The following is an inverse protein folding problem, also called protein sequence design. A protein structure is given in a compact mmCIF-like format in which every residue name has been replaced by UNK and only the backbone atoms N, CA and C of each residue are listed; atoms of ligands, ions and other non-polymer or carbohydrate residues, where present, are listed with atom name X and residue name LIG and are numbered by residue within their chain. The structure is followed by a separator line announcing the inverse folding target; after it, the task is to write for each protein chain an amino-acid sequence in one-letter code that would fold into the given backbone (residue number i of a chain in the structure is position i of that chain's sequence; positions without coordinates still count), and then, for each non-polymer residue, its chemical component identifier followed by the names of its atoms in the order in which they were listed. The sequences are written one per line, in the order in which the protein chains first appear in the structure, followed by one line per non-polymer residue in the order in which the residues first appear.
data_IF_810827313476
#
_entry.id   IF_810827313476
#
_cell.length_a   1.000
_cell.length_b   1.000
_cell.length_c   1.000
_cell.angle_alpha   90.00
_cell.angle_beta   90.00
_cell.angle_gamma   90.00
#
_symmetry.space_group_name_H-M   'P 1'
#
loop_
_entity.id
_entity.type
_entity.pdbx_description
1 polymer ?
#
# COMPACT_ATOMS: atom_id res chain seq x y z
N UNK A 1 -8.34 41.95 4.02
CA UNK A 1 -8.14 41.55 5.42
C UNK A 1 -6.87 41.48 6.08
N UNK A 2 -5.55 41.08 5.29
CA UNK A 2 -4.13 41.22 5.49
C UNK A 2 -3.99 42.55 6.17
N UNK A 3 -4.01 43.60 4.63
CA UNK A 3 -3.57 44.53 4.68
C UNK A 3 -4.44 46.35 5.77
N UNK A 4 -5.47 45.10 6.17
CA UNK A 4 -6.64 46.40 6.94
C UNK A 4 -6.17 46.00 8.75
N UNK A 5 -5.39 44.97 8.64
CA UNK A 5 -4.89 44.34 10.24
C UNK A 5 -3.58 45.19 10.04
N UNK A 6 -2.85 45.87 9.31
CA UNK A 6 -1.83 46.03 9.34
C UNK A 6 -1.86 47.66 9.48
N UNK A 7 -2.86 48.38 9.06
CA UNK A 7 -3.03 49.94 9.02
C UNK A 7 -3.50 50.01 10.38
N UNK A 8 -4.28 49.31 10.97
CA UNK A 8 -4.84 49.09 12.16
C UNK A 8 -3.57 48.92 13.44
N UNK A 9 -2.67 48.18 13.11
CA UNK A 9 -1.61 48.17 13.95
C UNK A 9 -0.87 49.33 13.85
N UNK A 10 -0.43 49.77 12.52
CA UNK A 10 0.42 50.90 12.50
C UNK A 10 -0.15 52.11 12.99
N UNK A 11 -0.99 52.75 12.99
CA UNK A 11 -1.84 53.33 13.60
C UNK A 11 -2.36 53.72 14.75
N UNK A 12 -2.71 52.49 15.92
CA UNK A 12 -2.52 52.24 17.06
C UNK A 12 -1.48 52.75 17.94
N UNK A 13 -0.15 52.02 17.12
CA UNK A 13 1.30 52.30 17.71
C UNK A 13 1.41 53.92 17.36
N UNK A 14 0.93 54.33 16.55
CA UNK A 14 1.60 56.22 16.56
C UNK A 14 0.81 56.73 17.62
N UNK A 15 -0.15 56.51 18.40
CA UNK A 15 -0.65 57.36 19.34
C UNK A 15 -0.18 56.77 20.91
N UNK A 16 0.89 56.20 21.01
CA UNK A 16 0.94 55.55 22.63
C UNK A 16 2.53 56.10 22.68
N UNK A 17 3.48 57.09 22.63
CA UNK A 17 4.32 58.02 23.41
C UNK A 17 4.24 57.90 25.07
N UNK A 18 4.20 57.10 25.12
CA UNK A 18 4.22 56.94 26.74
C UNK A 18 4.01 55.90 27.89
N UNK A 19 3.60 54.92 27.48
CA UNK A 19 2.86 54.20 28.26
C UNK A 19 3.73 52.18 27.80
N UNK A 20 5.04 52.17 28.19
CA UNK A 20 5.58 50.83 27.98
C UNK A 20 5.20 49.29 28.36
N UNK A 21 4.36 50.18 29.48
CA UNK A 21 3.77 48.31 30.42
C UNK A 21 2.65 47.94 29.64
N UNK A 22 1.91 48.76 29.06
CA UNK A 22 0.40 48.65 27.91
C UNK A 22 1.28 48.20 26.95
N UNK A 23 2.19 48.43 25.77
CA UNK A 23 3.01 48.09 24.69
C UNK A 23 3.24 47.09 25.12
N UNK A 24 4.17 46.67 26.08
CA UNK A 24 4.65 45.12 26.61
C UNK A 24 3.09 44.28 26.57
N UNK A 25 2.18 44.60 27.16
CA UNK A 25 1.44 43.62 27.83
C UNK A 25 0.38 43.11 26.46
N UNK A 26 0.04 44.30 25.07
CA UNK A 26 -0.13 44.19 24.03
C UNK A 26 0.56 42.82 23.25
N UNK A 27 1.80 43.09 23.19
CA UNK A 27 2.74 42.63 22.26
C UNK A 27 2.23 40.92 22.94
N UNK A 28 2.55 40.60 24.15
CA UNK A 28 1.89 39.71 24.87
C UNK A 28 1.08 38.81 24.35
N UNK A 29 0.19 39.62 24.35
CA UNK A 29 -1.50 38.98 24.60
C UNK A 29 -1.17 38.66 22.88
N UNK A 30 -1.09 39.26 21.56
CA UNK A 30 -0.76 39.30 20.64
C UNK A 30 -0.21 38.07 20.64
N UNK A 31 1.09 37.74 20.68
CA UNK A 31 1.94 36.61 20.62
C UNK A 31 1.30 35.33 21.36
N UNK A 32 0.46 35.12 22.00
CA UNK A 32 -0.52 34.20 22.80
C UNK A 32 -1.51 34.33 22.46
N UNK A 33 -2.27 35.32 22.00
CA UNK A 33 -3.34 34.58 20.81
C UNK A 33 -3.00 34.63 19.44
N UNK A 34 -1.59 34.93 18.94
CA UNK A 34 -0.86 34.01 17.37
C UNK A 34 -0.62 32.91 17.83
N UNK A 35 0.07 32.19 19.20
CA UNK A 35 0.38 30.91 19.16
C UNK A 35 -0.93 29.84 19.38
N UNK A 36 -1.89 30.71 20.20
CA UNK A 36 -2.81 30.01 20.27
C UNK A 36 -3.93 29.89 18.50
N UNK A 37 -3.60 30.82 18.05
CA UNK A 37 -4.34 30.43 16.33
C UNK A 37 -3.49 29.18 15.71
N UNK A 38 -2.00 29.48 15.43
CA UNK A 38 -1.51 28.55 15.20
C UNK A 38 -1.71 27.05 16.16
N UNK A 39 -1.77 26.63 17.15
CA UNK A 39 -2.30 26.00 18.25
C UNK A 39 -3.74 25.40 17.51
N UNK A 40 -4.43 25.79 17.34
CA UNK A 40 -5.76 25.82 16.64
C UNK A 40 -5.79 25.53 15.26
N UNK A 41 -4.75 25.72 15.08
CA UNK A 41 -4.33 24.65 13.38
C UNK A 41 -3.85 23.87 13.28
N UNK A 42 -2.94 23.53 14.41
CA UNK A 42 -2.28 22.22 15.10
C UNK A 42 -3.23 21.20 15.71
N UNK A 43 -4.25 20.78 14.86
CA UNK A 43 -5.49 19.94 15.56
C UNK A 43 -4.31 18.61 16.04
N UNK A 44 -4.11 18.68 16.89
CA UNK A 44 -3.00 17.59 18.17
C UNK A 44 -3.27 16.04 17.68
N UNK A 45 -2.35 15.43 17.10
CA UNK A 45 -2.77 13.99 16.56
C UNK A 45 -3.46 13.12 17.57
N UNK A 46 -4.75 12.59 18.04
CA UNK A 46 -5.56 12.04 18.92
C UNK A 46 -4.32 11.06 19.41
N UNK A 47 -4.59 10.24 21.05
CA UNK A 47 -3.37 9.50 21.72
C UNK A 47 -3.76 7.86 20.91
N UNK A 48 -4.70 8.12 20.59
CA UNK A 48 -5.34 6.69 19.38
C UNK A 48 -4.47 6.73 18.16
N UNK A 49 -4.06 7.26 17.51
CA UNK A 49 -3.46 7.44 16.49
C UNK A 49 -1.99 6.85 16.66
N UNK A 50 -1.54 7.76 17.61
CA UNK A 50 -0.32 8.15 18.08
C UNK A 50 0.24 6.38 19.02
N UNK A 51 -0.79 5.78 18.99
CA UNK A 51 -0.56 4.44 19.97
C UNK A 51 -0.55 3.16 19.49
N UNK A 52 -0.81 3.91 17.61
CA UNK A 52 -0.76 1.95 16.86
C UNK A 52 -2.17 1.64 16.16
N UNK A 53 -3.37 1.77 16.87
CA UNK A 53 -4.43 1.09 16.85
C UNK A 53 -5.63 2.46 16.15
N UNK A 54 -5.02 2.91 15.10
CA UNK A 54 -6.45 3.40 14.41
C UNK A 54 -7.23 3.11 13.85
N UNK A 55 -8.87 3.26 14.22
CA UNK A 55 -9.97 2.78 13.08
C UNK A 55 -10.48 3.94 12.74
N UNK A 56 -10.50 4.09 11.35
CA UNK A 56 -11.12 5.23 10.95
C UNK A 56 -12.77 4.50 11.40
N UNK A 57 -13.43 5.76 11.75
CA UNK A 57 -14.90 5.46 12.09
C UNK A 57 -15.73 5.47 10.61
N UNK A 58 -15.29 6.07 10.07
CA UNK A 58 -16.09 6.44 8.51
C UNK A 58 -15.89 5.24 7.44
N UNK A 59 -14.53 4.42 7.75
CA UNK A 59 -14.39 3.31 6.14
C UNK A 59 -14.11 2.13 7.04
N UNK A 60 -13.58 1.75 7.99
CA UNK A 60 -13.53 1.17 8.47
C UNK A 60 -12.30 0.30 9.26
N UNK A 61 -11.02 1.12 8.48
CA UNK A 61 -10.15 0.26 8.25
C UNK A 61 -9.02 0.45 9.40
N UNK A 62 -8.22 -0.85 9.40
CA UNK A 62 -7.53 -0.36 10.74
C UNK A 62 -6.00 -0.34 10.37
N UNK A 63 -5.07 0.21 10.97
CA UNK A 63 -3.67 0.62 10.55
C UNK A 63 -2.87 -0.05 11.68
N UNK A 64 -1.61 -0.15 11.62
CA UNK A 64 -0.42 -0.31 12.15
C UNK A 64 0.23 0.47 12.05
N UNK A 65 0.94 1.05 12.89
CA UNK A 65 2.27 1.83 12.74
C UNK A 65 4.03 1.62 12.48
N UNK A 66 4.46 1.97 11.96
CA UNK A 66 5.64 1.64 11.27
C UNK A 66 6.45 2.49 12.22
N UNK A 67 7.62 2.57 12.89
CA UNK A 67 8.44 3.41 13.33
C UNK A 67 9.29 4.14 12.88
N UNK A 68 9.56 5.41 12.52
CA UNK A 68 11.10 5.54 12.43
C UNK A 68 12.52 5.04 12.32
N UNK A 69 12.96 4.86 11.72
CA UNK A 69 14.26 4.06 11.77
C UNK A 69 15.06 3.65 10.24
N UNK A 70 15.60 3.21 10.46
CA UNK A 70 16.54 2.50 9.41
C UNK A 70 16.14 0.99 9.31
N UNK A 71 16.06 0.25 7.98
CA UNK A 71 15.28 -0.44 7.70
C UNK A 71 16.40 -1.13 7.03
N UNK A 72 16.37 -2.31 6.91
CA UNK A 72 16.84 -3.38 5.74
C UNK A 72 16.12 -3.84 4.65
N UNK A 73 16.75 -3.97 2.89
CA UNK A 73 14.99 -3.76 2.53
C UNK A 73 16.12 -4.34 1.20
N UNK A 74 15.56 -4.75 0.17
CA UNK A 74 15.77 -6.03 -1.23
C UNK A 74 16.33 -7.39 -0.73
N UNK A 75 16.87 -8.04 -1.97
CA UNK A 75 17.64 -9.46 -1.22
C UNK A 75 18.56 -9.65 -0.46
N UNK A 76 18.29 -10.68 0.10
CA UNK A 76 18.93 -11.76 1.21
C UNK A 76 19.88 -12.06 0.68
N UNK A 77 21.03 -12.43 1.77
CA UNK A 77 21.72 -13.71 1.45
C UNK A 77 20.98 -15.01 0.52
N UNK A 78 19.96 -15.14 1.39
CA UNK A 78 19.53 -16.40 1.17
C UNK A 78 19.04 -16.47 -0.59
N UNK A 79 18.23 -15.12 -0.37
CA UNK A 79 17.60 -14.56 -2.06
C UNK A 79 18.64 -14.78 -2.97
N UNK A 80 20.02 -14.28 -2.87
CA UNK A 80 20.66 -14.73 -3.51
C UNK A 80 21.06 -15.95 -3.80
N UNK A 81 21.45 -16.77 -2.86
CA UNK A 81 21.73 -18.32 -2.84
C UNK A 81 20.76 -18.85 -4.07
N UNK A 82 19.18 -18.31 -3.96
CA UNK A 82 18.10 -18.63 -4.53
C UNK A 82 18.46 -18.43 -6.26
N UNK A 83 19.17 -16.82 -6.14
CA UNK A 83 19.28 -16.32 -7.41
C UNK A 83 20.18 -16.32 -8.28
N UNK A 84 21.76 -17.17 -7.26
CA UNK A 84 22.72 -17.30 -8.07
C UNK A 84 22.62 -18.53 -9.20
N UNK A 85 21.61 -19.38 -9.22
CA UNK A 85 21.22 -20.63 -9.99
C UNK A 85 20.32 -19.83 -11.03
N UNK A 86 20.32 -18.47 -11.66
CA UNK A 86 19.72 -18.01 -12.68
C UNK A 86 20.22 -16.76 -12.96
N UNK A 87 20.43 -16.75 -14.54
CA UNK A 87 20.68 -15.13 -14.96
C UNK A 87 19.60 -14.26 -14.98
N UNK A 88 19.34 -13.51 -14.09
CA UNK A 88 18.52 -12.21 -13.93
C UNK A 88 19.19 -11.05 -13.81
N UNK A 89 19.47 -9.96 -14.49
CA UNK A 89 20.57 -8.76 -14.65
C UNK A 89 19.44 -7.52 -13.39
N UNK A 90 18.89 -8.14 -12.73
CA UNK A 90 18.59 -7.07 -11.44
C UNK A 90 19.56 -6.71 -10.23
N UNK A 91 19.70 -5.64 -9.81
CA UNK A 91 20.59 -5.06 -9.23
C UNK A 91 19.62 -4.82 -7.57
N UNK A 92 18.50 -5.87 -6.91
CA UNK A 92 18.34 -5.78 -5.58
C UNK A 92 18.93 -6.33 -4.53
N UNK A 93 20.25 -5.59 -4.46
CA UNK A 93 21.35 -5.90 -3.25
C UNK A 93 20.50 -5.40 -2.15
N UNK A 94 20.86 -6.16 -0.90
CA UNK A 94 20.11 -5.26 0.29
C UNK A 94 21.25 -4.06 0.55
N UNK A 95 19.79 -3.33 0.77
CA UNK A 95 20.50 -1.78 0.78
C UNK A 95 19.35 -1.32 2.37
N UNK A 96 20.10 -0.22 2.77
CA UNK A 96 19.09 0.20 3.48
C UNK A 96 18.29 1.47 3.69
N UNK A 97 17.06 1.58 3.94
CA UNK A 97 16.26 2.68 3.68
C UNK A 97 16.05 2.99 5.08
N UNK A 98 15.78 4.89 4.71
CA UNK A 98 15.85 5.31 6.54
C UNK A 98 14.42 6.12 6.29
N UNK A 99 13.66 5.61 7.37
CA UNK A 99 12.51 6.83 7.68
C UNK A 99 12.46 7.56 8.67
N UNK A 100 13.08 9.05 7.73
CA UNK A 100 13.26 9.88 9.38
C UNK A 100 11.32 10.09 10.18
N UNK A 101 10.57 9.65 9.44
CA UNK A 101 9.20 10.20 10.31
C UNK A 101 8.61 8.38 10.34
N UNK A 102 7.44 8.21 11.25
CA UNK A 102 6.42 6.96 10.91
C UNK A 102 5.43 7.48 10.10
N UNK A 103 4.86 6.34 9.51
CA UNK A 103 3.77 6.00 8.45
C UNK A 103 3.14 4.96 9.09
N UNK A 104 1.79 4.45 8.94
CA UNK A 104 0.51 3.48 9.34
C UNK A 104 0.48 2.88 7.97
N UNK A 105 0.24 1.73 7.77
CA UNK A 105 -0.36 0.47 6.72
C UNK A 105 -1.78 -0.34 7.51
N UNK A 106 -2.49 -0.41 6.30
CA UNK A 106 -3.43 -0.99 6.79
C UNK A 106 -2.95 -2.46 7.05
N UNK A 107 -4.21 -2.97 8.02
CA UNK A 107 -3.93 -4.17 8.32
C UNK A 107 -3.94 -5.50 6.88
N UNK A 108 -4.39 -4.78 5.93
CA UNK A 108 -5.35 -5.83 5.61
C UNK A 108 -5.07 -5.04 3.88
N UNK A 109 -5.35 -6.32 3.32
CA UNK A 109 -6.35 -5.57 1.63
C UNK A 109 -7.24 -4.76 2.11
N UNK A 110 -7.65 -4.04 0.89
CA UNK A 110 -8.46 -3.17 0.89
C UNK A 110 -10.01 -4.64 0.16
N UNK A 111 -11.14 -4.51 0.62
CA UNK A 111 -11.71 -5.34 0.48
C UNK A 111 -12.85 -4.91 -0.74
N UNK A 112 -13.92 -6.08 -1.25
CA UNK A 112 -14.84 -5.80 -2.04
C UNK A 112 -15.66 -4.93 -1.51
N UNK A 113 -16.31 -5.07 -0.17
CA UNK A 113 -17.15 -4.51 0.41
C UNK A 113 -17.05 -2.86 0.12
N UNK A 114 -15.23 -2.71 1.03
CA UNK A 114 -14.98 -1.15 0.89
C UNK A 114 -14.87 -0.54 -0.37
N UNK A 115 -14.48 -1.42 -1.39
CA UNK A 115 -14.09 -0.66 -2.66
C UNK A 115 -15.65 -0.39 -3.27
N UNK A 116 -16.61 -1.39 -3.07
CA UNK A 116 -18.30 -1.31 -3.08
C UNK A 116 -18.60 0.13 -2.73
N UNK A 117 -18.14 0.86 -1.41
CA UNK A 117 -18.92 1.93 -0.90
C UNK A 117 -18.13 3.12 -1.78
N UNK A 118 -17.18 2.91 -2.48
CA UNK A 118 -16.48 3.77 -2.71
C UNK A 118 -17.02 3.93 -4.50
N UNK A 119 -17.18 3.13 -5.11
CA UNK A 119 -18.13 2.99 -6.34
C UNK A 119 -19.68 3.64 -6.51
N UNK A 120 -19.87 3.54 -5.23
CA UNK A 120 -21.74 3.38 -4.84
C UNK A 120 -21.47 5.41 -4.39
N UNK A 121 -20.68 5.92 -3.75
CA UNK A 121 -20.50 7.21 -3.28
C UNK A 121 -20.28 7.80 -4.91
N UNK A 122 -19.01 7.22 -5.83
CA UNK A 122 -18.98 8.01 -6.82
C UNK A 122 -20.05 8.09 -7.86
N UNK A 123 -20.79 6.88 -7.68
CA UNK A 123 -21.64 7.43 -9.14
C UNK A 123 -23.13 7.90 -8.43
N UNK A 124 -23.51 7.47 -6.53
CA UNK A 124 -24.32 8.81 -6.27
C UNK A 124 -24.15 10.02 -6.88
N UNK A 125 -22.61 10.41 -7.05
CA UNK A 125 -21.97 12.01 -7.07
C UNK A 125 -22.26 12.11 -8.37
N UNK A 126 -21.89 10.94 -9.61
CA UNK A 126 -21.75 11.39 -10.89
C UNK A 126 -22.19 9.79 -11.53
N UNK A 127 -23.04 9.52 -12.17
CA UNK A 127 -24.01 8.88 -12.97
C UNK A 127 -23.34 7.79 -13.50
N UNK A 128 -22.37 8.76 -14.44
CA UNK A 128 -21.58 8.15 -15.69
C UNK A 128 -20.29 7.88 -14.84
N UNK A 129 -20.19 7.90 -14.21
CA UNK A 129 -18.49 7.65 -13.23
C UNK A 129 -18.43 6.23 -13.67
N UNK A 130 -17.22 6.02 -14.24
CA UNK A 130 -16.91 4.17 -15.00
C UNK A 130 -15.04 4.10 -13.80
N UNK A 131 -15.15 3.00 -14.31
CA UNK A 131 -13.69 2.92 -12.90
C UNK A 131 -13.06 2.46 -14.67
N UNK A 132 -11.38 3.13 -14.75
CA UNK A 132 -10.72 2.45 -15.69
C UNK A 132 -10.36 0.50 -16.30
N UNK A 133 -10.93 0.29 -15.32
CA UNK A 133 -11.21 -1.54 -15.26
C UNK A 133 -12.21 -1.78 -15.90
N UNK A 134 -13.08 -0.93 -16.11
CA UNK A 134 -14.75 -0.93 -16.58
C UNK A 134 -14.66 -0.96 -18.06
N UNK A 135 -13.66 0.01 -18.81
CA UNK A 135 -13.41 0.91 -20.16
C UNK A 135 -13.87 -0.61 -21.18
N UNK A 136 -14.16 -0.85 -22.24
CA UNK A 136 -14.81 -2.02 -23.20
C UNK A 136 -13.44 -2.21 -23.75
N UNK A 137 -11.97 -1.57 -23.46
CA UNK A 137 -10.53 -1.59 -24.19
C UNK A 137 -9.97 -2.06 -23.02
N UNK A 138 -10.13 -2.37 -21.59
CA UNK A 138 -9.10 -2.71 -20.42
C UNK A 138 -10.18 -3.77 -20.44
N UNK A 139 -9.24 -5.33 -20.70
CA UNK A 139 -9.96 -6.19 -20.14
C UNK A 139 -8.87 -6.87 -18.71
N UNK A 140 -9.54 -7.61 -17.85
CA UNK A 140 -8.79 -7.90 -16.64
C UNK A 140 -8.27 -9.37 -17.62
N UNK A 141 -6.68 -9.51 -16.94
CA UNK A 141 -6.75 -10.87 -17.21
C UNK A 141 -6.86 -11.45 -15.92
N UNK A 142 -6.96 -13.02 -16.59
CA UNK A 142 -7.38 -14.10 -16.00
C UNK A 142 -6.19 -14.91 -15.61
N UNK A 143 -6.09 -14.89 -14.57
CA UNK A 143 -5.74 -16.75 -14.08
C UNK A 143 -6.92 -17.27 -13.54
N UNK A 144 -6.77 -18.61 -13.95
CA UNK A 144 -7.75 -20.12 -13.77
C UNK A 144 -6.69 -20.39 -12.20
N UNK A 145 -7.16 -21.55 -11.70
CA UNK A 145 -6.86 -22.36 -10.72
C UNK A 145 -5.90 -23.56 -11.31
N UNK A 146 -5.50 -23.44 -12.79
CA UNK A 146 -4.27 -23.96 -13.49
C UNK A 146 -3.55 -23.24 -13.80
N UNK A 147 -3.69 -21.76 -13.31
CA UNK A 147 -2.66 -21.07 -13.60
C UNK A 147 -2.30 -20.59 -14.80
N UNK A 148 -2.70 -21.02 -15.41
CA UNK A 148 -2.55 -20.79 -17.01
C UNK A 148 -3.79 -19.21 -17.17
N UNK A 149 -2.79 -18.02 -17.91
CA UNK A 149 -2.90 -16.98 -18.41
C UNK A 149 -3.69 -17.21 -19.86
N UNK A 150 -5.25 -16.09 -19.41
CA UNK A 150 -5.93 -16.89 -20.53
C UNK A 150 -6.10 -15.00 -20.91
N UNK A 151 -5.35 -14.70 -22.17
CA UNK A 151 -5.64 -13.92 -22.86
C UNK A 151 -7.32 -13.46 -23.68
N UNK A 152 -8.04 -12.80 -23.40
CA UNK A 152 -9.11 -12.97 -24.76
C UNK A 152 -9.46 -12.91 -25.55
N UNK A 153 -8.54 -13.62 -26.42
CA UNK A 153 -8.24 -13.84 -28.13
C UNK A 153 -9.49 -15.10 -28.48
N UNK A 154 -10.23 -14.82 -28.30
CA UNK A 154 -11.11 -15.58 -29.07
C UNK A 154 -11.19 -16.94 -29.19
N UNK A 155 -11.03 -17.35 -28.34
CA UNK A 155 -12.03 -19.14 -27.85
C UNK A 155 -11.97 -19.71 -26.36
N UNK A 156 -12.25 -19.00 -25.64
CA UNK A 156 -12.48 -19.34 -24.01
C UNK A 156 -13.60 -18.27 -23.63
N UNK A 157 -14.22 -18.94 -23.72
CA UNK A 157 -15.63 -17.66 -23.45
C UNK A 157 -16.35 -17.83 -22.14
N UNK A 158 -14.63 -17.06 -21.31
CA UNK A 158 -15.06 -16.43 -19.77
C UNK A 158 -15.75 -14.79 -20.12
N UNK A 159 -16.85 -14.83 -19.66
CA UNK A 159 -17.46 -13.47 -20.21
C UNK A 159 -16.90 -12.64 -19.25
N UNK A 160 -16.58 -11.35 -19.88
CA UNK A 160 -15.65 -10.40 -19.22
C UNK A 160 -15.19 -10.65 -18.14
N UNK A 161 -14.31 -10.52 -17.43
CA UNK A 161 -13.98 -10.88 -15.55
C UNK A 161 -13.77 -9.30 -15.30
N UNK A 162 -14.25 -8.59 -14.28
CA UNK A 162 -14.12 -7.97 -13.63
C UNK A 162 -14.41 -7.90 -11.97
N UNK A 163 -13.91 -6.70 -11.32
CA UNK A 163 -14.15 -6.28 -9.94
C UNK A 163 -15.44 -7.50 -9.23
N UNK A 164 -16.20 -7.37 -9.87
CA UNK A 164 -17.57 -7.85 -9.06
C UNK A 164 -17.38 -9.09 -10.10
N UNK A 165 -16.94 -9.82 -10.14
CA UNK A 165 -16.69 -11.21 -11.15
C UNK A 165 -16.02 -11.91 -11.70
N UNK A 166 -14.60 -11.91 -10.32
CA UNK A 166 -13.53 -12.09 -11.08
C UNK A 166 -13.61 -13.58 -11.01
N UNK A 167 -14.12 -14.34 -10.32
CA UNK A 167 -13.62 -15.57 -10.52
C UNK A 167 -15.35 -16.81 -11.01
N UNK A 168 -15.23 -17.63 -10.92
CA UNK A 168 -16.39 -18.57 -11.46
C UNK A 168 -17.24 -18.15 -10.49
N UNK A 169 -18.85 -18.43 -11.02
CA UNK A 169 -19.89 -17.84 -10.38
C UNK A 169 -19.87 -18.38 -9.21
N UNK A 170 -19.72 -19.59 -8.77
CA UNK A 170 -19.70 -20.45 -7.70
C UNK A 170 -18.39 -20.18 -6.56
N UNK A 171 -17.97 -19.17 -6.92
CA UNK A 171 -16.65 -19.69 -5.98
C UNK A 171 -16.67 -19.06 -4.45
N UNK A 172 -17.13 -17.78 -4.20
CA UNK A 172 -17.68 -17.33 -2.96
C UNK A 172 -18.98 -17.91 -2.19
N UNK A 173 -19.40 -18.61 -2.96
CA UNK A 173 -20.43 -19.24 -1.76
C UNK A 173 -19.94 -20.90 -1.50
N UNK A 174 -19.03 -20.60 -1.90
CA UNK A 174 -18.38 -21.88 -1.29
C UNK A 174 -17.08 -21.32 -0.01
N UNK A 175 -16.43 -20.33 -0.20
CA UNK A 175 -15.21 -19.66 0.41
C UNK A 175 -15.34 -18.55 0.91
N UNK A 176 -16.98 -18.19 1.45
CA UNK A 176 -16.83 -16.62 2.13
C UNK A 176 -18.07 -15.42 0.92
N UNK A 177 -18.15 -14.55 2.20
CA UNK A 177 -19.27 -13.54 1.76
C UNK A 177 -18.28 -12.48 0.68
N UNK A 178 -18.45 -12.55 -0.23
CA UNK A 178 -17.82 -12.02 -1.64
C UNK A 178 -17.01 -10.35 -0.62
N UNK A 179 -18.01 -9.83 0.02
CA UNK A 179 -17.43 -8.51 0.67
C UNK A 179 -16.30 -8.36 1.20
N UNK A 180 -15.60 -9.59 1.78
CA UNK A 180 -14.66 -10.20 2.76
C UNK A 180 -13.50 -10.27 2.04
N UNK A 181 -13.30 -10.51 0.67
CA UNK A 181 -12.25 -10.59 0.23
C UNK A 181 -11.94 -9.96 -0.50
N UNK A 182 -10.28 -10.29 -1.15
CA UNK A 182 -10.04 -8.26 -1.48
C UNK A 182 -9.94 -8.04 -2.83
N UNK A 183 -10.33 -6.59 -2.89
CA UNK A 183 -10.67 -6.26 -3.83
C UNK A 183 -9.41 -6.66 -5.24
N UNK A 184 -9.96 -6.80 -6.53
CA UNK A 184 -8.83 -7.57 -7.57
C UNK A 184 -9.37 -6.87 -9.04
N UNK A 185 -8.87 -7.01 -10.21
CA UNK A 185 -9.63 -6.63 -11.51
C UNK A 185 -9.53 -4.88 -11.14
N UNK A 186 -8.86 -4.25 -10.58
CA UNK A 186 -8.53 -3.27 -10.67
C UNK A 186 -7.44 -2.34 -11.10
N UNK A 187 -7.08 -1.11 -11.76
CA UNK A 187 -5.85 -0.77 -12.21
C UNK A 187 -5.56 0.05 -10.92
N UNK A 188 -3.86 0.17 -11.54
CA UNK A 188 -3.86 1.16 -10.50
C UNK A 188 -4.28 2.57 -10.37
N UNK A 189 -4.53 3.01 -11.61
CA UNK A 189 -5.23 3.93 -11.36
C UNK A 189 -6.74 4.18 -10.57
N UNK A 190 -7.53 3.06 -10.95
CA UNK A 190 -8.18 3.12 -9.96
C UNK A 190 -8.45 2.51 -8.37
N UNK A 191 -6.89 2.53 -7.95
CA UNK A 191 -6.12 2.39 -6.51
C UNK A 191 -6.38 3.51 -6.75
N UNK A 192 -5.59 4.43 -6.71
CA UNK A 192 -5.20 5.89 -7.02
C UNK A 192 -6.85 6.68 -6.66
N UNK A 193 -7.90 6.36 -7.85
CA UNK A 193 -9.23 6.89 -7.07
C UNK A 193 -9.75 6.58 -6.33
N UNK A 194 -9.46 5.78 -5.54
CA UNK A 194 -10.06 4.77 -4.28
C UNK A 194 -9.11 6.05 -3.13
N UNK A 195 -7.84 6.20 -3.26
CA UNK A 195 -7.24 6.87 -2.67
C UNK A 195 -7.67 8.56 -2.54
N UNK A 196 -7.65 9.11 -3.81
CA UNK A 196 -8.37 10.10 -3.66
C UNK A 196 -9.90 10.65 -3.22
N UNK A 197 -10.40 9.64 -3.27
CA UNK A 197 -12.07 9.44 -2.31
C UNK A 197 -11.63 9.36 -1.20
N UNK A 198 -10.95 8.78 -0.88
CA UNK A 198 -10.63 8.62 0.67
C UNK A 198 -10.38 9.72 1.43
N UNK A 199 -9.10 10.47 1.34
CA UNK A 199 -8.82 12.20 1.20
C UNK A 199 -9.70 12.91 1.48
N UNK A 200 -10.89 13.08 0.01
CA UNK A 200 -11.33 13.72 0.12
C UNK A 200 -12.74 14.03 1.10
N UNK A 201 -13.31 12.44 1.37
CA UNK A 201 -14.05 12.10 2.40
C UNK A 201 -13.16 11.91 3.97
N UNK A 202 -12.32 12.09 3.80
CA UNK A 202 -11.89 12.19 5.13
C UNK A 202 -11.68 13.43 6.11
N UNK A 203 -12.67 14.00 6.68
CA UNK A 203 -12.67 15.06 7.34
C UNK A 203 -11.48 15.55 8.50
N UNK A 204 -10.89 16.06 9.34
CA UNK A 204 -9.98 16.08 10.29
C UNK A 204 -8.76 15.28 10.32
N UNK A 205 -8.19 15.16 9.30
CA UNK A 205 -6.98 14.11 8.52
C UNK A 205 -5.78 14.32 9.52
N UNK A 206 -5.67 15.31 10.29
CA UNK A 206 -4.60 15.55 11.62
C UNK A 206 -3.32 15.57 11.37
N UNK A 207 -2.93 16.65 9.86
CA UNK A 207 -1.67 16.45 9.05
C UNK A 207 -1.07 14.35 8.45
N UNK A 208 -2.29 14.14 8.57
CA UNK A 208 -1.93 12.75 7.66
C UNK A 208 -2.86 12.39 6.39
N UNK A 209 -2.43 12.15 5.55
CA UNK A 209 -3.26 11.65 4.42
C UNK A 209 -3.20 10.30 3.85
N UNK A 210 -4.28 9.55 3.51
CA UNK A 210 -3.97 8.00 2.30
C UNK A 210 -3.30 8.44 1.38
N UNK A 211 -2.58 7.33 0.82
CA UNK A 211 -1.47 7.05 0.20
C UNK A 211 -1.49 5.43 -0.46
N UNK A 212 -1.35 5.14 -1.96
CA UNK A 212 -1.08 3.74 -1.99
C UNK A 212 0.38 3.77 -1.15
N UNK A 213 1.08 2.45 -0.27
CA UNK A 213 2.58 2.65 0.47
C UNK A 213 3.24 2.19 -0.71
N UNK A 214 4.70 3.22 -1.05
CA UNK A 214 5.80 3.09 -1.59
C UNK A 214 6.41 1.72 -1.39
N UNK A 215 6.91 0.91 -2.46
CA UNK A 215 7.67 -0.27 -2.34
C UNK A 215 8.20 -0.79 -1.19
N UNK A 216 9.16 0.26 -0.57
CA UNK A 216 10.16 0.46 0.41
C UNK A 216 9.40 0.70 1.52
N UNK A 217 8.27 1.13 2.03
CA UNK A 217 6.98 0.73 3.03
C UNK A 217 6.46 -0.17 2.73
N UNK A 218 6.10 -1.01 2.01
CA UNK A 218 5.54 -1.87 1.96
C UNK A 218 6.59 -3.24 2.24
N UNK A 219 7.53 -3.21 1.93
CA UNK A 219 8.83 -4.25 2.05
C UNK A 219 9.18 -4.43 3.87
N UNK A 220 9.02 -3.17 4.14
CA UNK A 220 9.62 -3.09 5.74
C UNK A 220 8.53 -3.72 6.30
N UNK A 221 7.11 -3.17 5.81
CA UNK A 221 5.75 -3.94 6.81
C UNK A 221 6.01 -5.35 6.61
N UNK A 222 6.08 -6.01 5.38
CA UNK A 222 5.98 -7.04 5.35
C UNK A 222 7.12 -7.92 6.03
N UNK A 223 8.47 -7.62 5.73
CA UNK A 223 9.22 -7.88 7.10
C UNK A 223 9.26 -8.79 8.19
N UNK A 224 8.44 -6.61 9.01
CA UNK A 224 8.06 -6.87 10.46
C UNK A 224 9.47 -7.39 11.24
N UNK A 225 10.76 -7.02 10.26
CA UNK A 225 12.03 -7.36 11.84
C UNK A 225 12.74 -8.53 11.20
N UNK A 226 12.19 -9.58 10.16
CA UNK A 226 12.72 -10.77 9.15
C UNK A 226 13.65 -10.40 8.15
N UNK A 227 14.66 -11.08 7.87
CA UNK A 227 16.29 -10.94 7.04
C UNK A 227 15.69 -11.87 6.01
N UNK A 228 14.47 -13.35 6.82
CA UNK A 228 14.39 -14.07 5.64
C UNK A 228 14.07 -13.82 4.27
N UNK A 229 13.53 -14.68 3.58
CA UNK A 229 13.06 -15.28 2.26
C UNK A 229 10.93 -14.64 2.91
N UNK A 230 10.82 -15.24 3.76
CA UNK A 230 9.49 -14.94 4.70
C UNK A 230 9.73 -13.90 5.87
N UNK A 231 8.49 -13.34 5.82
CA UNK A 231 8.54 -12.46 7.31
C UNK A 231 8.08 -13.86 8.84
N UNK A 232 7.47 -15.21 8.87
CA UNK A 232 7.84 -16.43 9.99
C UNK A 232 9.03 -16.97 9.94
N UNK A 233 9.02 -17.91 11.01
CA UNK A 233 10.08 -18.11 11.25
C UNK A 233 9.33 -20.16 11.62
N UNK A 234 10.44 -21.19 11.65
CA UNK A 234 10.10 -22.00 11.86
C UNK A 234 9.53 -22.79 13.14
N UNK A 235 9.84 -23.83 13.53
CA UNK A 235 9.44 -24.04 15.19
C UNK A 235 10.95 -24.10 16.27
N UNK A 236 11.68 -23.95 15.70
CA UNK A 236 13.00 -24.06 15.86
C UNK A 236 13.63 -22.20 15.98
N UNK A 237 13.04 -21.51 15.42
CA UNK A 237 13.31 -20.26 15.18
C UNK A 237 13.98 -19.93 14.18
N UNK A 238 14.45 -20.87 13.02
CA UNK A 238 15.29 -20.66 11.58
C UNK A 238 14.04 -19.75 10.67
N UNK A 239 14.83 -19.00 10.04
CA UNK A 239 14.38 -18.26 8.65
C UNK A 239 14.30 -19.29 7.69
N UNK A 240 13.43 -19.24 6.64
CA UNK A 240 12.97 -18.97 5.20
C UNK A 240 12.31 -20.61 5.31
N UNK A 241 11.42 -20.70 6.12
CA UNK A 241 10.41 -22.03 6.18
C UNK A 241 9.27 -22.03 5.20
N UNK A 242 9.05 -22.71 3.71
CA UNK A 242 8.40 -23.12 3.05
C UNK A 242 7.63 -23.97 3.51
N UNK A 243 7.68 -24.94 4.65
CA UNK A 243 6.68 -25.91 5.26
C UNK A 243 5.61 -25.45 6.12
N UNK A 244 6.03 -24.42 6.53
CA UNK A 244 4.82 -23.88 7.22
C UNK A 244 4.04 -23.12 6.41
N UNK A 245 4.06 -22.40 5.29
CA UNK A 245 3.29 -21.36 4.54
C UNK A 245 2.05 -21.63 4.97
N UNK A 246 0.95 -22.44 4.75
CA UNK A 246 0.27 -22.85 4.64
C UNK A 246 -0.98 -22.17 6.00
N UNK A 247 0.12 -21.95 6.84
CA UNK A 247 -0.50 -20.86 7.87
C UNK A 247 -0.38 -19.59 8.11
N UNK A 248 0.64 -18.91 7.31
CA UNK A 248 0.61 -17.73 6.78
C UNK A 248 0.92 -17.08 5.84
N UNK A 249 -0.08 -17.82 4.46
CA UNK A 249 -0.90 -17.37 3.01
C UNK A 249 -1.45 -18.01 2.26
N UNK A 250 -1.87 -17.75 1.33
CA UNK A 250 -2.65 -18.36 1.02
C UNK A 250 -1.86 -18.27 -0.90
N UNK A 251 -1.66 -19.45 -1.04
CA UNK A 251 -0.11 -19.41 -2.45
C UNK A 251 -0.67 -20.61 -3.37
N UNK A 252 0.08 -20.47 -4.65
CA UNK A 252 -0.21 -21.72 -5.44
C UNK A 252 0.78 -22.65 -5.19
N UNK A 253 -0.11 -23.59 -3.95
CA UNK A 253 -0.08 -25.21 -4.17
C UNK A 253 0.64 -26.01 -5.34
N UNK A 254 2.07 -26.44 -5.67
CA UNK A 254 2.21 -27.74 -5.73
C UNK A 254 0.88 -28.92 -5.98
N UNK A 255 0.24 -28.30 -7.21
CA UNK A 255 -0.90 -29.37 -7.59
C UNK A 255 -0.49 -30.55 -8.06
N UNK A 256 -0.35 -31.77 -7.76
CA UNK A 256 -0.16 -33.13 -8.16
C UNK A 256 1.21 -33.28 -8.28
N UNK A 257 2.19 -33.03 -7.41
CA UNK A 257 3.40 -33.59 -7.69
C UNK A 257 4.51 -32.99 -8.76
N UNK A 258 4.03 -31.64 -9.28
CA UNK A 258 4.37 -31.03 -10.46
C UNK A 258 4.92 -29.92 -9.96
N UNK A 259 6.30 -28.92 -9.95
CA UNK A 259 6.18 -27.72 -9.45
C UNK A 259 5.40 -26.65 -10.19
N UNK A 260 4.88 -25.58 -9.62
CA UNK A 260 4.36 -24.56 -10.39
C UNK A 260 4.83 -24.05 -11.16
N UNK A 261 4.20 -24.09 -12.66
CA UNK A 261 5.53 -24.07 -13.90
C UNK A 261 6.04 -23.00 -13.35
N UNK A 262 7.66 -23.04 -13.51
CA UNK A 262 9.21 -22.31 -13.41
C UNK A 262 9.07 -22.09 -12.59
N UNK A 263 8.32 -22.16 -11.75
CA UNK A 263 9.23 -21.87 -9.99
C UNK A 263 10.54 -21.83 -10.07
N UNK A 264 11.40 -20.89 -10.16
CA UNK A 264 13.01 -21.43 -10.10
C UNK A 264 13.63 -22.37 -8.60
N UNK A 265 12.70 -22.44 -7.28
CA UNK A 265 13.24 -23.21 -6.33
C UNK A 265 12.73 -24.11 -5.98
N UNK A 266 13.28 -25.30 -5.37
CA UNK A 266 12.52 -26.80 -5.30
C UNK A 266 11.78 -26.30 -3.53
N UNK A 267 11.39 -25.49 -3.48
CA UNK A 267 10.38 -25.06 -2.23
C UNK A 267 8.95 -25.51 -3.00
N UNK A 268 8.13 -25.79 -1.78
CA UNK A 268 7.04 -26.38 -1.77
C UNK A 268 6.33 -25.47 -0.26
N UNK A 269 5.01 -24.33 -0.98
CA UNK A 269 4.03 -24.51 0.12
C UNK A 269 2.81 -25.57 -0.04
N UNK A 270 2.63 -26.19 1.20
CA UNK A 270 1.51 -27.34 1.70
C UNK A 270 0.47 -26.64 1.05
N UNK A 271 -0.48 -27.33 0.56
CA UNK A 271 -2.02 -27.09 -0.17
C UNK A 271 -2.57 -26.22 1.29
N UNK A 272 -3.08 -24.87 0.40
CA UNK A 272 -3.80 -23.98 1.75
C UNK A 272 -5.38 -24.31 1.20
N UNK A 273 -6.42 -23.38 2.04
CA UNK A 273 -7.76 -23.40 2.29
C UNK A 273 -8.36 -23.33 0.16
N UNK A 274 -7.97 -22.62 -0.16
CA UNK A 274 -8.45 -21.29 -1.04
C UNK A 274 -7.84 -22.06 -3.06
N UNK A 275 -8.60 -21.81 -3.65
CA UNK A 275 -8.14 -22.26 -4.88
C UNK A 275 -7.71 -20.88 -5.78
N UNK A 276 -8.49 -19.51 -5.14
CA UNK A 276 -8.42 -17.91 -5.57
C UNK A 276 -8.36 -17.49 -4.49
N UNK A 277 -8.85 -15.91 -4.17
CA UNK A 277 -8.97 -15.39 -2.60
C UNK A 277 -8.89 -15.75 -1.69
N UNK A 278 -8.34 -15.70 -0.77
CA UNK A 278 -9.00 -15.71 0.84
C UNK A 278 -9.96 -14.49 1.11
N UNK A 279 -10.52 -14.42 2.04
CA UNK A 279 -10.80 -13.29 3.10
C UNK A 279 -9.90 -13.07 3.42
N UNK A 280 -10.03 -11.37 3.78
CA UNK A 280 -8.67 -10.84 3.76
C UNK A 280 -8.05 -11.29 5.71
N UNK A 281 -7.17 -11.60 5.95
CA UNK A 281 -6.63 -12.19 6.91
C UNK A 281 -6.70 -12.96 7.60
N UNK A 282 -7.27 -14.48 6.72
CA UNK A 282 -7.71 -15.50 6.92
C UNK A 282 -6.29 -16.60 7.65
N UNK A 283 -5.23 -15.55 7.43
CA UNK A 283 -3.91 -16.52 7.92
C UNK A 283 -3.56 -15.50 9.34
N UNK A 284 -2.63 -16.69 9.55
CA UNK A 284 -1.70 -15.30 10.66
C UNK A 284 -1.07 -14.24 10.59
N UNK A 285 -0.90 -12.93 11.09
CA UNK A 285 -0.42 -11.99 10.61
C UNK A 285 1.04 -12.08 10.86
N UNK A 286 2.04 -11.25 9.80
CA UNK A 286 2.87 -11.28 10.83
C UNK A 286 3.97 -10.61 11.88
N UNK A 287 4.87 -10.31 12.80
CA UNK A 287 5.09 -9.86 14.18
C UNK A 287 4.56 -8.43 14.24
N UNK A 288 4.44 -7.13 13.48
CA UNK A 288 3.61 -6.14 12.79
C UNK A 288 2.18 -6.25 13.41
N UNK A 289 1.16 -7.10 13.23
CA UNK A 289 0.21 -7.56 13.32
C UNK A 289 -0.81 -7.60 11.76
N UNK A 290 0.26 -7.38 10.63
CA UNK A 290 -0.27 -7.10 9.70
C UNK A 290 -0.62 -8.73 8.81
N UNK A 291 -1.64 -8.48 8.16
CA UNK A 291 -2.15 -9.93 7.67
C UNK A 291 -1.92 -9.58 6.13
N UNK A 292 -1.76 -10.92 5.66
CA UNK A 292 -1.95 -11.54 4.00
C UNK A 292 -0.64 -10.27 3.00
N UNK A 293 0.51 -10.24 3.99
CA UNK A 293 1.67 -9.57 3.09
C UNK A 293 2.39 -10.69 2.21
N UNK A 294 2.33 -11.83 2.07
CA UNK A 294 2.63 -12.74 1.58
C UNK A 294 1.24 -13.62 0.91
N UNK A 295 1.24 -13.66 -0.27
CA UNK A 295 0.02 -14.28 -0.78
C UNK A 295 -1.46 -13.78 -0.99
N UNK A 296 -2.50 -14.35 -1.25
CA UNK A 296 -3.44 -13.94 -1.62
C UNK A 296 -3.72 -13.17 -2.51
N UNK A 297 -3.23 -11.92 -2.96
CA UNK A 297 -2.87 -11.16 -4.23
C UNK A 297 -2.09 -10.39 -4.36
N UNK A 298 -1.17 -9.89 -5.03
CA UNK A 298 -0.41 -8.77 -5.43
C UNK A 298 -0.79 -8.13 -5.06
N UNK A 299 0.49 -6.91 -4.58
CA UNK A 299 -0.59 -5.51 -4.05
C UNK A 299 0.38 -4.45 -4.70
N UNK A 300 -0.68 -3.32 -5.41
CA UNK A 300 0.22 -1.93 -6.45
C UNK A 300 0.61 -1.47 -5.02
N UNK A 301 1.62 -0.64 -5.34
CA UNK A 301 2.66 0.05 -4.82
C UNK A 301 2.95 1.54 -5.83
N UNK A 302 2.62 2.34 -4.99
CA UNK A 302 3.11 3.85 -5.56
C UNK A 302 3.98 3.77 -6.76
N UNK A 303 5.45 2.77 -6.41
CA UNK A 303 6.63 3.47 -7.46
C UNK A 303 6.25 2.98 -8.88
N UNK A 304 6.69 3.86 -9.59
CA UNK A 304 7.72 3.22 -11.14
C UNK A 304 8.37 2.01 -11.23
N UNK A 305 8.24 0.98 -11.77
CA UNK A 305 9.43 0.09 -12.16
C UNK A 305 10.86 0.72 -12.48
N UNK A 306 11.73 0.18 -11.54
CA UNK A 306 13.03 0.26 -12.17
C UNK A 306 13.49 -0.98 -11.69
N UNK A 307 14.54 -1.46 -12.49
CA UNK A 307 15.52 -2.27 -12.39
C UNK A 307 16.49 -2.17 -10.94
N UNK A 308 16.90 -0.73 -10.59
CA UNK A 308 17.64 0.17 -9.85
C UNK A 308 16.67 0.23 -8.76
N UNK A 309 16.83 -0.35 -7.71
CA UNK A 309 16.41 -0.10 -6.14
C UNK A 309 17.09 1.05 -5.55
N UNK A 310 18.48 0.64 -5.56
CA UNK A 310 18.83 1.47 -4.53
C UNK A 310 20.86 1.44 -5.21
N UNK A 311 20.91 3.02 -4.88
CA UNK A 311 22.55 3.29 -5.52
C UNK A 311 23.36 2.63 -4.58
N UNK A 312 24.31 1.75 -5.26
CA UNK A 312 25.70 0.78 -4.14
C UNK A 312 25.70 2.15 -3.01
N UNK A 313 26.08 1.30 -2.16
CA UNK A 313 26.75 2.31 -1.07
C UNK A 313 25.81 3.52 -0.17
N UNK A 314 24.67 3.70 -1.08
CA UNK A 314 23.94 4.73 -0.18
C UNK A 314 22.86 3.92 0.57
N UNK A 315 22.47 4.49 1.78
CA UNK A 315 21.43 4.63 2.56
C UNK A 315 20.40 5.60 1.93
N UNK A 316 19.18 5.02 1.48
CA UNK A 316 17.93 5.76 0.40
C UNK A 316 17.05 6.61 1.62
N UNK A 317 17.36 7.41 2.02
CA UNK A 317 16.21 8.33 2.88
C UNK A 317 15.27 8.93 1.17
N UNK A 318 14.70 7.82 1.04
CA UNK A 318 13.79 8.00 -0.06
C UNK A 318 12.75 6.81 -0.06
N UNK A 319 11.66 7.36 0.67
CA UNK A 319 10.51 6.48 1.15
C UNK A 319 9.36 6.30 -0.39
N UNK A 320 9.61 7.09 -1.29
CA UNK A 320 8.96 7.54 -2.65
C UNK A 320 9.43 6.45 -3.40
N UNK A 321 9.97 5.51 -3.91
CA UNK A 321 11.18 5.33 -4.97
C UNK A 321 12.11 5.77 -4.96
N UNK A 322 13.27 5.09 -6.30
CA UNK A 322 14.66 5.87 -6.32
C UNK A 322 14.65 7.12 -7.01
N UNK A 323 15.30 7.64 -6.47
CA UNK A 323 16.02 8.84 -7.08
C UNK A 323 16.38 9.15 -8.36
N UNK A 324 15.76 9.64 -9.27
CA UNK A 324 15.97 10.06 -10.94
C UNK A 324 15.13 8.86 -11.41
N UNK A 325 14.25 8.82 -10.80
CA UNK A 325 13.36 7.68 -11.91
C UNK A 325 11.72 8.34 -11.72
N UNK A 326 11.30 8.52 -13.16
CA UNK A 326 9.88 9.49 -13.51
C UNK A 326 9.24 9.19 -12.30
N UNK A 327 8.27 9.89 -11.86
CA UNK A 327 6.78 9.37 -11.13
C UNK A 327 5.92 8.65 -12.06
N UNK A 328 5.78 9.09 -13.72
CA UNK A 328 5.15 8.23 -14.38
C UNK A 328 5.39 7.58 -15.48
N UNK A 329 6.39 6.57 -14.81
CA UNK A 329 6.04 5.20 -15.51
C UNK A 329 4.99 4.35 -15.81
N UNK A 330 4.89 3.44 -16.93
CA UNK A 330 3.76 2.77 -17.52
C UNK A 330 3.69 1.78 -16.54
N UNK A 331 4.55 1.41 -16.41
CA UNK A 331 5.08 -0.19 -15.29
C UNK A 331 4.98 0.39 -13.73
N UNK A 332 4.31 -0.07 -12.96
CA UNK A 332 3.88 -0.15 -11.45
C UNK A 332 4.86 -1.18 -10.62
N UNK A 333 4.98 -0.48 -10.01
CA UNK A 333 5.50 -2.02 -8.70
C UNK A 333 4.34 -2.27 -8.22
N UNK A 334 4.07 -3.87 -8.31
CA UNK A 334 3.63 -5.04 -7.39
C UNK A 334 4.70 -5.77 -6.64
N UNK A 335 3.91 -6.49 -5.22
CA UNK A 335 4.70 -6.77 -4.19
C UNK A 335 3.64 -8.31 -3.68
N UNK A 336 4.34 -9.12 -3.10
CA UNK A 336 3.36 -9.65 -1.97
C UNK A 336 3.43 -11.20 -2.53
N UNK A 337 3.43 -11.42 -4.29
CA UNK A 337 2.93 -13.11 -4.87
C UNK A 337 1.43 -12.69 -4.38
N UNK A 338 0.80 -13.75 -5.04
CA UNK A 338 -0.98 -13.88 -5.23
C UNK A 338 -1.27 -15.57 -4.49
N UNK A 339 -2.35 -15.93 -4.85
CA UNK A 339 -2.99 -16.98 -4.59
C UNK A 339 -2.82 -18.01 -6.03
N UNK A 340 -1.74 -17.27 -6.82
CA UNK A 340 -1.22 -18.02 -7.98
C UNK A 340 0.24 -17.59 -7.93
N UNK A 341 0.70 -17.29 -6.96
CA UNK A 341 2.35 -17.92 -6.72
C UNK A 341 2.85 -18.68 -6.17
N UNK A 342 3.88 -19.32 -6.66
CA UNK A 342 4.74 -20.35 -5.85
C UNK A 342 5.85 -19.32 -4.61
N UNK A 343 6.68 -20.35 -3.83
CA UNK A 343 7.68 -20.14 -3.16
C UNK A 343 8.21 -18.62 -3.40
N UNK A 344 9.02 -18.87 -4.62
CA UNK A 344 9.91 -17.69 -5.34
C UNK A 344 9.45 -16.17 -5.52
N UNK A 345 8.07 -16.27 -5.88
CA UNK A 345 7.21 -14.99 -5.85
C UNK A 345 6.52 -14.51 -5.12
N UNK A 346 6.81 -15.20 -3.45
CA UNK A 346 5.87 -15.06 -2.26
C UNK A 346 6.96 -14.54 -1.50
N UNK A 347 8.40 -13.83 -1.69
CA UNK A 347 9.38 -13.77 -0.77
C UNK A 347 8.90 -12.42 -0.66
N UNK A 348 9.66 -11.88 0.85
CA UNK A 348 9.06 -10.39 1.38
C UNK A 348 10.17 -9.54 0.34
N UNK A 349 11.08 -9.96 -0.47
CA UNK A 349 12.24 -9.06 -1.18
C UNK A 349 11.58 -9.26 -2.77
N UNK A 350 10.76 -10.12 -3.15
CA UNK A 350 10.38 -10.26 -4.77
C UNK A 350 9.33 -9.08 -4.90
N UNK A 351 9.76 -8.81 -6.20
CA UNK A 351 8.70 -7.57 -7.08
C UNK A 351 8.71 -8.07 -7.94
N UNK A 352 7.35 -7.58 -8.59
CA UNK A 352 6.45 -7.99 -9.61
C UNK A 352 6.63 -6.44 -10.17
N UNK A 353 6.10 -5.97 -11.72
CA UNK A 353 5.57 -4.76 -12.33
C UNK A 353 4.33 -5.51 -12.95
N UNK A 354 3.36 -4.46 -13.05
CA UNK A 354 2.49 -4.32 -14.15
C UNK A 354 2.26 -3.36 -14.88
N UNK A 355 1.65 -3.09 -16.20
CA UNK A 355 1.31 -1.91 -16.74
C UNK A 355 0.19 -1.45 -16.05
N UNK A 356 0.10 0.31 -15.51
CA UNK A 356 -0.85 0.85 -14.79
C UNK A 356 -1.69 0.94 -15.15
N UNK A 357 -2.60 0.84 -16.60
CA UNK A 357 -3.46 0.50 -17.27
C UNK A 357 -4.30 -0.94 -17.04
N UNK A 358 -3.69 -2.46 -16.80
CA UNK A 358 -4.06 -3.61 -17.01
C UNK A 358 -4.72 -3.92 -15.65
N UNK A 359 -5.69 -4.20 -15.54
CA UNK A 359 -6.34 -5.33 -13.97
C UNK A 359 -5.87 -6.65 -14.41
N UNK A 360 -5.94 -7.48 -13.00
CA UNK A 360 -5.59 -8.68 -12.99
C UNK A 360 -6.52 -9.44 -11.88
N UNK A 361 -7.01 -10.17 -12.24
CA UNK A 361 -7.74 -11.20 -11.04
C UNK A 361 -6.66 -11.44 -10.14
N UNK A 362 -5.14 -11.06 -10.39
CA UNK A 362 -4.87 -11.62 -8.68
C UNK A 362 -3.95 -10.16 -8.14
N UNK A 363 -4.27 -9.16 -8.65
CA UNK A 363 -3.32 -7.56 -8.42
C UNK A 363 -4.72 -7.06 -7.23
N UNK A 364 -4.79 -6.21 -6.01
CA UNK A 364 -5.73 -5.56 -5.30
C UNK A 364 -4.44 -4.57 -4.92
N UNK A 365 -4.71 -4.02 -3.96
CA UNK A 365 -3.99 -3.18 -3.03
C UNK A 365 -4.94 -3.08 -1.70
N UNK A 366 -3.47 -2.65 -0.32
CA UNK A 366 -3.58 -1.58 0.38
C UNK A 366 -3.54 -0.11 0.63
N UNK A 367 -3.92 0.29 1.94
CA UNK A 367 -3.36 1.87 2.10
C UNK A 367 -2.49 2.03 2.94
N UNK A 368 -1.92 3.31 3.19
CA UNK A 368 -1.29 3.75 3.40
C UNK A 368 -1.44 5.26 4.67
N UNK A 369 -1.10 5.45 5.46
CA UNK A 369 -1.78 7.01 6.11
C UNK A 369 0.16 7.57 6.33
N UNK A 370 0.62 8.51 5.49
CA UNK A 370 1.35 9.50 5.94
C UNK A 370 1.24 11.13 6.30
N UNK A 371 2.58 11.48 6.59
CA UNK A 371 2.19 12.84 7.10
C UNK A 371 2.08 13.47 5.90
N UNK A 372 1.16 14.88 5.92
CA UNK A 372 0.85 15.57 4.48
C UNK A 372 2.57 16.33 4.04
N UNK A 373 2.95 16.35 5.54
CA UNK A 373 4.48 17.40 4.99
C UNK A 373 5.63 16.13 4.94
N UNK A 374 5.49 14.88 4.58
CA UNK A 374 6.36 13.71 4.31
C UNK A 374 5.77 13.33 3.02
N UNK A 375 5.16 14.12 2.32
CA UNK A 375 4.88 13.75 0.62
C UNK A 375 5.10 14.88 0.05
N UNK A 376 6.16 14.12 -0.95
CA UNK A 376 6.80 15.52 -2.64
C UNK A 376 5.27 16.18 -2.54
N UNK A 377 5.69 17.36 -3.18
CA UNK A 377 4.79 18.26 -3.83
C UNK A 377 4.39 17.50 -5.32
N UNK A 378 5.07 16.98 -6.07
CA UNK A 378 4.57 16.34 -7.09
C UNK A 378 3.33 15.18 -6.25
N UNK A 379 3.42 14.93 -5.53
CA UNK A 379 2.29 13.77 -5.39
C UNK A 379 2.01 13.76 -4.36
N UNK A 380 1.39 15.20 -4.28
CA UNK A 380 0.00 15.44 -3.46
C UNK A 380 -1.23 16.06 -3.70
N UNK A 381 -1.24 16.16 -5.40
CA UNK A 381 -1.57 16.57 -6.24
C UNK A 381 -2.58 14.85 -6.70
N UNK A 382 -1.37 13.95 -7.18
CA UNK A 382 -1.50 12.78 -7.18
C UNK A 382 -2.63 12.28 -6.15
N UNK A 383 -2.55 12.38 -4.99
CA UNK A 383 -3.46 11.11 -3.95
C UNK A 383 -4.31 12.35 -3.34
N UNK A 384 -5.17 13.68 -4.66
CA UNK A 384 -5.92 14.56 -4.41
C UNK A 384 -5.87 15.50 -2.77
N UNK A 385 -4.83 15.57 -2.59
CA UNK A 385 -4.20 16.74 -1.49
C UNK A 385 -4.09 17.96 -2.05
N UNK A 386 -4.46 18.66 -1.18
CA UNK A 386 -4.84 19.98 -2.33
C UNK A 386 -3.77 21.13 -0.54
#
# INVERSE_FOLDING_TARGET
MWNSLKIIIRESIAESCGKGLLQFLSIVLVKILYVNLLNKNYISTPKRILKGKFKDKNNGITFVRINSGIYQVGESQADLIQRSQYNNNRIVQFHKVAFSKSYYIAKKLVTNGEFQAFVDDMRAANPEFQLQAENSNNYAVAWDDSHQCHFENGNTVRSKITWRAPFPVNYYSQHGDWETHPVVCVTWNDALAYIKWLNKNWRRRWGYAFTLPSEAMWEVACRAGSNGLFFWKDEHGGENDSKNGSKHLNASSYRQGQPVDNDPIPRYFPRDAYSYTAPVGSYQPNAFGLYDMLGNVYEWCYDGWSVVTALPGQTADNPWGPDGVPDDLPNRVCRGGSWASGPFYTRCAHRRYQDKNTAVNDIGFRVALVRITDIPDNLKSLFGIQ
#
